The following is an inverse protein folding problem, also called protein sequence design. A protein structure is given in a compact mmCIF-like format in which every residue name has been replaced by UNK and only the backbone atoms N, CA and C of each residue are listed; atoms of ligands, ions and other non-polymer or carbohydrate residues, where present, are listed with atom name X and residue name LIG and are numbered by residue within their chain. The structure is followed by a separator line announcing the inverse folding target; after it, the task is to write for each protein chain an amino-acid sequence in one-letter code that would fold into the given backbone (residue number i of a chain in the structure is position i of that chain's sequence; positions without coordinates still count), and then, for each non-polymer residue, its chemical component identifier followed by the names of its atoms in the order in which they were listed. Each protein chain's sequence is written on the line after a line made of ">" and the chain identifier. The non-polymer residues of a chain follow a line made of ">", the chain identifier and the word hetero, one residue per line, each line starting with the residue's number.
data_IF_926147352733
#
_entry.id   IF_926147352733
#
_cell.length_a   1.000
_cell.length_b   1.000
_cell.length_c   1.000
_cell.angle_alpha   90.00
_cell.angle_beta   90.00
_cell.angle_gamma   90.00
#
_symmetry.space_group_name_H-M   'P 1'
#
loop_
_entity.id
_entity.type
_entity.pdbx_description
1 polymer ?
#
# COMPACT_ATOMS: atom_id res chain seq x y z
N UNK A 1 -0.03 -23.80 10.85
CA UNK A 1 1.04 -22.49 11.23
C UNK A 1 1.49 -21.41 10.13
N UNK A 2 1.96 -22.10 8.81
CA UNK A 2 2.59 -21.40 7.58
C UNK A 2 0.72 -20.51 7.19
N UNK A 3 -0.29 -20.77 7.25
CA UNK A 3 -1.28 -19.79 6.84
C UNK A 3 -1.46 -19.02 7.65
N UNK A 4 -1.56 -18.62 8.85
CA UNK A 4 -1.39 -18.31 10.08
C UNK A 4 -0.20 -16.78 10.08
N UNK A 5 1.04 -17.41 9.59
CA UNK A 5 2.47 -16.72 9.33
C UNK A 5 1.91 -15.21 8.32
N UNK A 6 1.57 -16.18 7.18
CA UNK A 6 1.03 -15.31 6.26
C UNK A 6 0.38 -13.95 6.06
N UNK A 7 -0.99 -14.46 6.31
CA UNK A 7 -1.61 -13.11 6.97
C UNK A 7 -0.97 -12.27 7.90
N UNK A 8 -0.22 -12.90 8.78
CA UNK A 8 0.34 -11.88 9.89
C UNK A 8 1.44 -11.40 8.63
N UNK A 9 1.93 -11.98 8.13
CA UNK A 9 2.94 -11.06 7.48
C UNK A 9 2.53 -9.56 6.29
N UNK A 10 0.93 -10.53 5.72
CA UNK A 10 0.22 -9.38 4.95
C UNK A 10 -0.06 -7.89 5.53
N UNK A 11 -0.76 -8.49 7.24
CA UNK A 11 -0.87 -7.29 7.84
C UNK A 11 0.11 -6.34 8.15
N UNK A 12 1.29 -7.04 8.09
CA UNK A 12 2.80 -6.04 8.88
C UNK A 12 3.43 -5.61 7.45
N UNK A 13 3.13 -5.98 6.33
CA UNK A 13 3.94 -5.30 5.68
C UNK A 13 2.63 -4.15 5.21
N UNK A 14 1.18 -4.14 5.37
CA UNK A 14 0.67 -3.08 5.08
C UNK A 14 0.69 -1.70 5.94
N UNK A 15 1.07 -2.49 7.73
CA UNK A 15 1.56 -1.69 8.28
C UNK A 15 2.98 -0.83 8.58
N UNK A 16 3.59 -1.22 8.24
CA UNK A 16 5.08 -0.95 7.88
C UNK A 16 4.91 0.49 6.57
N UNK A 17 4.12 0.61 6.02
CA UNK A 17 4.07 1.02 4.56
C UNK A 17 2.60 2.02 4.79
N UNK A 18 1.84 1.80 5.61
CA UNK A 18 0.94 2.30 5.60
C UNK A 18 0.97 4.24 5.32
N UNK A 19 1.99 4.70 6.44
CA UNK A 19 2.53 6.32 6.03
C UNK A 19 2.74 6.50 4.62
N UNK A 20 3.28 5.50 4.14
CA UNK A 20 3.91 6.07 2.62
C UNK A 20 2.41 5.81 1.66
N UNK A 21 1.55 4.77 1.84
CA UNK A 21 0.75 4.77 1.32
C UNK A 21 -0.42 6.05 1.28
N UNK A 22 -0.29 6.03 2.53
CA UNK A 22 -1.66 7.36 2.74
C UNK A 22 -0.85 8.63 2.45
N UNK A 23 0.30 9.03 2.46
CA UNK A 23 0.67 9.97 1.72
C UNK A 23 0.39 10.04 -0.30
N UNK A 24 0.73 8.92 -0.54
CA UNK A 24 0.69 8.71 -1.84
C UNK A 24 -0.82 9.31 -2.42
N UNK A 25 -1.83 8.14 -1.53
CA UNK A 25 -3.01 8.56 -1.89
C UNK A 25 -3.57 10.21 -1.34
N UNK A 26 -2.53 10.99 -0.76
CA UNK A 26 -2.99 12.66 -0.66
C UNK A 26 -3.71 12.60 0.80
N UNK A 27 -3.76 11.59 1.16
CA UNK A 27 -4.47 11.80 2.67
C UNK A 27 -3.45 12.41 3.92
N UNK A 28 -4.22 13.24 4.94
CA UNK A 28 -3.27 13.21 6.17
C UNK A 28 -3.89 12.18 7.23
N UNK A 29 -3.20 11.86 8.05
CA UNK A 29 -3.69 10.83 9.22
C UNK A 29 -5.12 10.72 9.80
N UNK A 30 -5.83 11.74 9.79
CA UNK A 30 -6.76 12.03 10.10
C UNK A 30 -7.94 12.20 9.10
N UNK A 31 -7.99 12.17 7.79
CA UNK A 31 -8.46 11.75 6.59
C UNK A 31 -8.40 10.27 6.69
N UNK A 32 -7.77 9.30 6.82
CA UNK A 32 -7.61 7.54 6.74
C UNK A 32 -8.20 7.47 7.92
N UNK A 33 -8.27 7.89 9.29
CA UNK A 33 -9.00 8.01 10.49
C UNK A 33 -10.47 7.93 9.98
N UNK A 34 -10.88 9.45 9.75
CA UNK A 34 -12.36 9.80 9.17
C UNK A 34 -13.24 8.41 8.38
N UNK A 35 -12.20 7.93 7.39
CA UNK A 35 -12.58 6.78 6.11
C UNK A 35 -12.75 5.34 6.91
N UNK A 36 -12.10 5.11 7.99
CA UNK A 36 -12.33 3.92 8.66
C UNK A 36 -13.32 4.00 9.70
N UNK A 37 -13.61 5.00 10.23
CA UNK A 37 -13.87 5.19 11.18
C UNK A 37 -13.27 5.23 12.68
N UNK A 38 -12.06 5.89 12.76
CA UNK A 38 -11.31 5.99 14.07
C UNK A 38 -10.55 7.16 13.98
N UNK A 39 -9.93 7.41 14.89
CA UNK A 39 -8.97 8.51 15.44
C UNK A 39 -8.05 8.60 14.50
N UNK A 40 -7.56 9.88 14.20
CA UNK A 40 -6.59 10.88 14.08
C UNK A 40 -4.88 9.76 14.63
N UNK A 41 -5.27 9.70 16.47
CA UNK A 41 -4.37 9.46 17.25
C UNK A 41 -4.24 7.59 16.85
N UNK A 42 -5.33 6.72 16.86
CA UNK A 42 -5.31 5.19 16.35
C UNK A 42 -4.65 5.31 15.00
N UNK A 43 -4.36 6.24 14.08
CA UNK A 43 -3.66 6.27 12.88
C UNK A 43 -2.24 5.91 13.05
N UNK A 44 -2.21 7.27 13.92
CA UNK A 44 -0.76 7.25 14.00
C UNK A 44 0.24 6.47 14.90
N UNK A 45 -0.91 5.45 16.42
CA UNK A 45 -0.07 4.33 16.90
C UNK A 45 0.10 3.33 15.84
N UNK A 46 -0.67 3.35 14.62
CA UNK A 46 -0.70 1.93 13.47
C UNK A 46 0.55 2.21 12.52
N UNK A 47 0.74 3.60 12.16
CA UNK A 47 2.04 3.83 11.79
C UNK A 47 3.47 4.36 12.26
N UNK A 48 3.26 4.05 12.80
CA UNK A 48 4.65 4.15 14.25
C UNK A 48 4.70 2.69 14.78
N UNK A 49 4.22 1.73 14.78
CA UNK A 49 4.43 0.36 15.06
C UNK A 49 3.71 0.68 17.30
N UNK A 50 3.20 1.40 17.64
CA UNK A 50 3.01 1.49 18.66
C UNK A 50 1.92 0.33 19.43
N UNK A 51 0.91 0.13 18.44
CA UNK A 51 0.13 -1.28 18.29
C UNK A 51 -0.18 -1.82 17.44
N UNK A 52 -0.37 -3.31 17.15
CA UNK A 52 -0.42 -3.72 15.83
C UNK A 52 -1.72 -4.13 15.27
N UNK A 53 -1.97 -3.55 14.07
CA UNK A 53 -2.88 -3.75 13.10
C UNK A 53 -3.45 -4.96 13.31
N UNK A 54 -4.62 -5.07 13.61
CA UNK A 54 -6.02 -5.89 13.40
C UNK A 54 -6.45 -6.32 12.07
N UNK A 55 -6.91 -7.38 12.03
CA UNK A 55 -7.23 -8.10 10.59
C UNK A 55 -8.66 -7.05 10.17
N UNK A 56 -9.45 -6.52 11.35
CA UNK A 56 -10.29 -5.55 11.03
C UNK A 56 -10.22 -4.52 10.09
N UNK A 57 -8.63 -3.94 10.86
CA UNK A 57 -8.85 -2.64 10.32
C UNK A 57 -7.69 -2.80 9.12
N UNK A 58 -6.84 -3.85 9.08
CA UNK A 58 -6.36 -4.41 7.66
C UNK A 58 -7.34 -3.58 6.87
N UNK A 59 -8.55 -4.69 7.08
CA UNK A 59 -9.65 -5.06 6.22
C UNK A 59 -9.98 -3.75 5.76
N UNK A 60 -10.50 -2.91 6.32
CA UNK A 60 -11.12 -1.38 6.20
C UNK A 60 -9.95 -0.95 5.74
N UNK A 61 -8.70 -0.49 6.03
CA UNK A 61 -8.11 0.69 5.27
C UNK A 61 -7.54 -0.28 4.02
N UNK A 62 -7.68 -1.47 3.78
CA UNK A 62 -7.37 -1.79 2.06
C UNK A 62 -8.34 -1.59 1.14
N UNK A 63 -10.16 -1.83 2.11
CA UNK A 63 -11.30 -1.52 1.00
C UNK A 63 -11.38 0.25 0.47
N UNK A 64 -10.83 1.01 2.02
CA UNK A 64 -10.53 2.36 1.51
C UNK A 64 -9.87 2.78 0.29
N UNK A 65 -8.44 1.79 0.57
CA UNK A 65 -8.10 2.37 -0.99
C UNK A 65 -7.60 1.80 -2.26
N UNK A 66 -8.91 0.42 -2.52
CA UNK A 66 -9.28 0.00 -3.26
C UNK A 66 -9.87 0.83 -3.79
N UNK A 67 -10.92 1.52 -2.96
CA UNK A 67 -12.17 2.00 -3.04
C UNK A 67 -11.30 3.79 -4.20
N UNK A 68 -10.29 4.43 -3.64
CA UNK A 68 -9.53 5.19 -3.76
C UNK A 68 -9.16 5.37 -5.20
N UNK A 69 -8.44 3.65 -5.22
CA UNK A 69 -7.73 3.19 -6.89
C UNK A 69 -8.94 3.65 -7.74
N UNK A 70 -9.88 2.82 -7.39
CA UNK A 70 -11.37 3.00 -8.11
C UNK A 70 -11.95 4.29 -8.42
N UNK A 71 -11.67 5.07 -7.77
CA UNK A 71 -12.49 6.30 -8.01
C UNK A 71 -11.47 7.91 -8.12
N UNK A 72 -10.82 7.33 -8.48
CA UNK A 72 -9.25 8.53 -8.47
C UNK A 72 -8.21 8.15 -9.60
N UNK A 73 -8.66 8.51 -10.80
CA UNK A 73 -7.91 7.91 -12.15
C UNK A 73 -6.87 8.86 -12.32
N UNK A 74 -6.27 10.09 -11.70
CA UNK A 74 -5.52 10.58 -11.62
C UNK A 74 -4.22 10.44 -11.33
N UNK A 75 -4.50 9.74 -10.12
CA UNK A 75 -3.33 9.33 -9.11
C UNK A 75 -2.74 7.78 -9.92
N UNK A 76 -2.13 7.67 -10.39
CA UNK A 76 -1.59 6.26 -11.48
C UNK A 76 -0.68 5.81 -10.44
N UNK A 77 0.17 6.64 -9.13
CA UNK A 77 1.01 6.11 -8.84
C UNK A 77 0.66 5.14 -7.45
N UNK A 78 -0.55 5.42 -6.53
CA UNK A 78 -1.41 4.48 -5.58
C UNK A 78 -1.10 3.25 -5.99
N UNK A 79 -2.05 2.79 -6.73
CA UNK A 79 -2.25 1.49 -7.39
C UNK A 79 -0.64 0.72 -7.81
N UNK A 80 0.17 1.42 -8.41
CA UNK A 80 0.80 1.04 -8.56
C UNK A 80 2.09 0.49 -7.02
N UNK A 81 2.15 1.56 -6.21
CA UNK A 81 2.72 1.31 -4.75
C UNK A 81 2.20 -0.15 -4.30
N UNK A 82 0.65 -0.19 -4.46
CA UNK A 82 -0.20 -1.12 -3.89
C UNK A 82 0.50 -2.82 -4.61
N UNK A 83 0.21 -2.74 -5.71
CA UNK A 83 0.31 -3.87 -6.31
C UNK A 83 1.49 -4.03 -6.14
N UNK A 84 2.84 -3.61 -6.10
CA UNK A 84 4.28 -3.67 -5.68
C UNK A 84 4.34 -4.24 -4.31
N UNK A 85 3.80 -3.45 -3.38
CA UNK A 85 4.19 -3.92 -2.44
C UNK A 85 3.23 -5.07 -0.83
N UNK A 86 2.04 -5.27 -1.87
CA UNK A 86 1.00 -5.48 -1.02
C UNK A 86 0.20 -6.46 -1.79
N UNK A 87 0.17 -6.85 -3.16
CA UNK A 87 -0.19 -7.84 -4.19
C UNK A 87 1.31 -9.19 -4.51
N UNK A 88 1.91 -8.26 -5.42
CA UNK A 88 3.26 -8.51 -5.73
C UNK A 88 4.50 -9.31 -4.85
N UNK A 89 4.28 -9.15 -3.38
CA UNK A 89 5.25 -9.00 -2.07
C UNK A 89 6.39 -10.26 -2.07
N UNK A 90 5.04 -11.50 -2.13
CA UNK A 90 6.15 -12.80 -2.25
C UNK A 90 7.05 -13.11 -3.29
N UNK A 91 7.08 -11.95 -4.60
CA UNK A 91 7.53 -11.93 -5.85
C UNK A 91 8.98 -11.79 -5.70
N UNK A 92 9.40 -10.67 -4.67
CA UNK A 92 10.66 -10.15 -3.80
C UNK A 92 11.43 -10.63 -3.15
N UNK A 93 13.18 -11.01 -3.34
CA UNK A 93 13.56 -11.00 -2.04
C UNK A 93 13.87 -10.07 -1.69
N UNK A 94 14.66 -10.24 -0.22
CA UNK A 94 14.48 -9.28 1.03
C UNK A 94 15.41 -7.95 0.49
N UNK A 95 16.19 -7.93 -0.26
CA UNK A 95 16.78 -6.72 -0.70
C UNK A 95 15.90 -6.10 -1.59
N UNK A 96 15.36 -7.01 -2.69
CA UNK A 96 14.28 -6.05 -3.37
C UNK A 96 13.35 -5.21 -2.80
N UNK A 97 12.99 -5.60 -2.07
CA UNK A 97 11.40 -5.35 -0.83
C UNK A 97 11.81 -4.09 0.39
N UNK A 98 13.58 -4.24 0.39
CA UNK A 98 14.26 -3.27 0.56
C UNK A 98 14.49 -1.76 0.36
N UNK A 99 14.61 -2.22 -1.16
CA UNK A 99 14.71 -0.66 -1.89
C UNK A 99 13.63 -0.50 -2.29
N UNK A 100 12.85 -1.61 -2.75
CA UNK A 100 11.13 -1.29 -3.33
C UNK A 100 10.50 0.15 -1.93
N UNK A 101 10.49 -0.64 -0.56
CA UNK A 101 10.29 0.00 1.05
C UNK A 101 11.05 1.76 0.48
N UNK A 102 12.42 1.36 0.42
CA UNK A 102 12.70 2.91 0.43
C UNK A 102 12.70 3.74 -1.04
N UNK A 103 11.95 3.38 -2.12
CA UNK A 103 11.57 4.11 -3.35
C UNK A 103 10.43 4.53 -2.80
N UNK A 104 9.19 3.73 -2.02
CA UNK A 104 8.16 4.09 -1.73
C UNK A 104 8.28 5.09 -0.55
N UNK A 105 8.93 5.12 -0.04
CA UNK A 105 9.06 6.40 1.59
C UNK A 105 9.66 7.52 0.49
N UNK A 106 10.47 7.35 -0.39
CA UNK A 106 10.95 8.63 -1.31
C UNK A 106 9.77 9.46 -2.31
N UNK A 107 9.10 8.52 -3.03
CA UNK A 107 7.43 8.54 -3.40
C UNK A 107 6.87 9.52 -2.03
N UNK A 108 6.70 8.72 -1.54
CA UNK A 108 5.77 9.00 -0.09
C UNK A 108 5.75 10.77 0.14
N UNK A 109 7.39 10.98 0.69
CA UNK A 109 7.93 12.55 0.89
C UNK A 109 7.85 13.30 0.11
N UNK A 110 7.71 13.03 -1.18
CA UNK A 110 7.60 13.63 -2.77
C UNK A 110 6.04 14.12 -2.71
N UNK A 111 4.90 13.23 -2.57
CA UNK A 111 3.41 13.30 -2.19
C UNK A 111 3.00 14.29 -0.84
N UNK A 112 4.15 14.03 0.04
CA UNK A 112 3.97 14.78 0.94
C UNK A 112 4.26 16.24 1.11
N UNK A 113 5.00 16.29 -0.04
CA UNK A 113 5.69 17.96 -0.58
C UNK A 113 4.66 18.69 -1.19
N UNK A 114 3.80 18.11 -1.89
CA UNK A 114 2.94 18.72 -2.57
C UNK A 114 2.84 18.63 -3.63
N UNK A 115 3.68 17.32 -4.30
CA UNK A 115 3.92 16.91 -5.97
C UNK A 115 2.60 15.52 -5.77
N UNK A 116 2.03 16.10 -6.97
CA UNK A 116 1.45 15.41 -7.19
C UNK A 116 0.70 14.60 -8.88
N UNK A 117 -0.53 14.07 -8.99
CA UNK A 117 -0.49 13.47 -10.65
C UNK A 117 0.80 12.93 -11.40
N UNK A 118 0.61 13.59 -12.28
CA UNK A 118 1.49 13.17 -13.83
C UNK A 118 3.04 13.39 -13.36
N UNK A 119 3.67 14.80 -12.00
CA UNK A 119 4.28 15.07 -11.58
C UNK A 119 5.21 13.83 -10.75
N UNK A 120 4.08 13.43 -9.66
CA UNK A 120 4.25 12.66 -9.16
C UNK A 120 4.57 11.01 -9.93
N UNK A 121 4.16 10.97 -10.64
CA UNK A 121 4.17 9.28 -11.68
C UNK A 121 5.28 9.84 -12.15
N UNK A 122 6.06 10.80 -12.88
CA UNK A 122 7.36 10.68 -13.53
C UNK A 122 8.60 10.62 -12.34
N UNK A 123 7.81 10.74 -11.27
CA UNK A 123 9.45 10.44 -10.30
C UNK A 123 9.20 9.05 -9.56
N UNK A 124 7.71 8.39 -10.01
CA UNK A 124 7.40 7.15 -9.62
C UNK A 124 8.05 5.97 -10.72
N UNK A 125 7.60 6.64 -11.82
CA UNK A 125 8.24 5.87 -13.22
C UNK A 125 10.08 5.97 -12.80
N UNK A 126 10.59 7.09 -12.69
CA UNK A 126 12.30 7.01 -12.52
C UNK A 126 12.62 6.44 -11.39
N UNK A 127 11.99 5.75 -10.57
CA UNK A 127 12.41 5.05 -9.00
C UNK A 127 12.43 3.90 -9.39
N UNK A 128 10.42 3.63 -9.85
CA UNK A 128 10.75 2.10 -9.91
C UNK A 128 11.05 1.50 -10.92
N UNK A 129 10.72 2.19 -11.90
CA UNK A 129 11.26 1.16 -13.64
C UNK A 129 13.10 1.31 -13.47
N UNK A 130 13.46 1.53 -12.55
CA UNK A 130 15.03 0.85 -12.81
C UNK A 130 15.23 -0.77 -12.14
N UNK A 131 14.35 -0.86 -11.27
CA UNK A 131 14.18 -2.15 -11.00
C UNK A 131 13.30 -3.62 -11.83
N UNK A 132 12.19 -2.70 -12.28
CA UNK A 132 11.07 -3.67 -13.16
C UNK A 132 12.20 -4.08 -14.38
N UNK A 133 12.87 -3.44 -14.87
CA UNK A 133 13.55 -3.79 -16.58
C UNK A 133 12.82 -3.10 -17.86
N UNK A 134 11.76 -2.83 -17.55
CA UNK A 134 10.46 -2.06 -18.61
C UNK A 134 9.83 -0.86 -17.80
N UNK A 135 9.08 -0.03 -18.97
CA UNK A 135 7.65 0.52 -18.16
C UNK A 135 7.04 -0.29 -17.80
N UNK A 136 6.50 0.29 -16.47
CA UNK A 136 5.71 -0.58 -15.64
C UNK A 136 3.86 -0.14 -16.33
N UNK A 137 3.96 -0.43 -17.55
CA UNK A 137 3.09 0.22 -18.64
C UNK A 137 1.61 -1.67 -18.59
N UNK A 138 2.46 -2.16 -18.53
CA UNK A 138 1.78 -3.45 -18.65
C UNK A 138 1.17 -4.70 -17.56
N UNK A 139 1.09 -3.75 -16.19
CA UNK A 139 -0.05 -5.20 -15.40
C UNK A 139 -1.45 -4.43 -15.99
N UNK A 140 -2.17 -5.09 -17.09
CA UNK A 140 -2.78 -4.78 -17.63
C UNK A 140 -4.51 -5.59 -16.62
N UNK A 141 -4.02 -5.45 -15.54
CA UNK A 141 -5.26 -5.46 -14.62
C UNK A 141 -4.69 -5.01 -13.29
N UNK A 142 -4.51 -3.70 -12.89
CA UNK A 142 -4.68 -3.10 -11.04
C UNK A 142 -5.97 -4.30 -10.78
N UNK A 143 -5.82 -4.85 -9.98
CA UNK A 143 -7.04 -5.89 -9.70
C UNK A 143 -7.31 -4.77 -8.54
N UNK A 144 -7.97 -3.65 -8.38
CA UNK A 144 -8.83 -3.18 -7.46
C UNK A 144 -10.11 -4.36 -7.21
N UNK A 145 -9.99 -5.53 -6.79
CA UNK A 145 -10.76 -6.26 -6.60
C UNK A 145 -10.32 -7.13 -5.05
N UNK A 146 -11.72 -7.83 -5.05
CA UNK A 146 -11.69 -8.63 -3.74
C UNK A 146 -10.90 -10.08 -3.36
N UNK A 147 -9.82 -10.22 -4.35
CA UNK A 147 -8.71 -11.24 -4.91
C UNK A 147 -7.51 -11.16 -3.57
N UNK A 148 -7.43 -10.01 -2.82
CA UNK A 148 -6.26 -9.88 -1.64
C UNK A 148 -7.49 -10.40 -0.56
N UNK A 149 -8.18 -10.31 -0.08
CA UNK A 149 -9.74 -10.59 0.44
C UNK A 149 -9.85 -12.29 0.85
N UNK A 150 -9.80 -12.69 -0.79
CA UNK A 150 -9.98 -14.10 -0.77
C UNK A 150 -8.92 -14.93 -0.76
N UNK A 151 -7.50 -13.86 -0.49
CA UNK A 151 -5.89 -14.34 -0.24
C UNK A 151 -6.24 -14.64 1.62
N UNK A 152 -6.44 -13.38 2.39
CA UNK A 152 -6.76 -12.94 3.55
C UNK A 152 -7.42 -14.29 4.01
N UNK A 153 -8.60 -14.17 4.12
CA UNK A 153 -9.50 -15.30 4.43
C UNK A 153 -9.36 -16.97 4.02
N UNK A 154 -8.65 -17.03 2.87
CA UNK A 154 -8.85 -18.57 2.72
C UNK A 154 -7.78 -19.27 3.83
N UNK A 155 -6.79 -18.42 4.26
CA UNK A 155 -5.56 -18.65 5.07
C UNK A 155 -6.35 -19.30 6.33
N UNK A 156 -7.57 -19.26 6.66
CA UNK A 156 -8.30 -19.49 7.96
C UNK A 156 -8.77 -20.78 7.63
N UNK A 157 -9.20 -21.35 6.76
CA UNK A 157 -9.67 -22.98 6.23
C UNK A 157 -8.57 -23.91 5.99
N UNK A 158 -7.87 -23.97 7.47
CA UNK A 158 -7.11 -25.46 7.61
C UNK A 158 -7.80 -25.97 9.05
#
# INVERSE_FOLDING_TARGET
>A
MESKNKQTAQIACLQSNLSAIRKIAGWTSEQLGDRIGVTKQTISNLENGKTQMTLTQYIAIRSVIDFEIQTNKENTVLPQVVEILLNRDEEYTDEEREKISEMVQTIAATASGGISGKALAAVSAGLLGGIFGGPLIAVGGIVAGTTWLAKILKDKKK
#
